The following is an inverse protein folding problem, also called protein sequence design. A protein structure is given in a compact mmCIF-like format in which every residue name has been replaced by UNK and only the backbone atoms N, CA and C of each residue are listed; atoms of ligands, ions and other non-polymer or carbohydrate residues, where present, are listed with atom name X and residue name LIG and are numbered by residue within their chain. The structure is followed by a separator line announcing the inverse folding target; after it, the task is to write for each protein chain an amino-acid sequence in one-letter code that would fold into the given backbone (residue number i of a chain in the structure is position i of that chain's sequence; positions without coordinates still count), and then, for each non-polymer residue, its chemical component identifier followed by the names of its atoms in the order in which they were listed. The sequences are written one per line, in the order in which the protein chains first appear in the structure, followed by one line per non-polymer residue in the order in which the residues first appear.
data_IF_370452777701
#
_entry.id   IF_370452777701
#
_cell.length_a   1.000
_cell.length_b   1.000
_cell.length_c   1.000
_cell.angle_alpha   90.00
_cell.angle_beta   90.00
_cell.angle_gamma   90.00
#
_symmetry.space_group_name_H-M   'P 1'
#
loop_
_entity.id
_entity.type
_entity.pdbx_description
1 polymer ?
#
# COMPACT_ATOMS: atom_id res chain seq x y z
N UNK A 1 -38.91 9.90 -0.02
CA UNK A 1 -37.04 9.93 0.57
C UNK A 1 -36.16 9.30 -0.05
N UNK A 2 -35.11 10.15 -0.56
CA UNK A 2 -33.81 9.55 -1.43
C UNK A 2 -33.50 8.82 -0.56
N UNK A 3 -33.17 7.66 -0.20
CA UNK A 3 -32.19 6.36 0.06
C UNK A 3 -31.06 6.69 -0.21
N UNK A 4 -30.10 7.25 0.47
CA UNK A 4 -29.06 7.79 0.14
C UNK A 4 -27.78 6.17 0.86
N UNK A 5 -27.75 5.95 -0.93
CA UNK A 5 -26.75 4.34 -0.98
C UNK A 5 -25.44 4.26 0.03
N UNK A 6 -25.62 3.36 1.18
CA UNK A 6 -24.56 3.84 2.08
C UNK A 6 -23.29 3.37 1.43
N UNK A 7 -22.51 4.57 1.50
CA UNK A 7 -21.33 4.12 0.76
C UNK A 7 -19.96 3.14 1.48
N UNK A 8 -19.66 2.10 0.65
CA UNK A 8 -18.55 1.43 1.61
C UNK A 8 -18.50 2.01 2.77
N UNK A 9 -17.79 1.39 4.08
CA UNK A 9 -16.93 1.71 5.09
C UNK A 9 -15.15 1.44 4.60
N UNK A 10 -14.87 2.98 4.57
CA UNK A 10 -13.03 2.85 4.65
C UNK A 10 -12.43 2.86 5.70
N UNK A 11 -11.38 2.17 4.78
CA UNK A 11 -9.97 1.66 6.22
C UNK A 11 -9.13 2.59 5.54
N UNK A 12 -7.76 2.62 5.92
CA UNK A 12 -6.35 2.98 5.91
C UNK A 12 -5.79 1.49 5.15
N UNK A 13 -5.17 1.49 4.01
CA UNK A 13 -4.00 0.88 3.95
C UNK A 13 -2.97 0.94 3.31
N UNK A 14 -1.92 0.02 3.57
CA UNK A 14 -0.58 0.30 3.16
C UNK A 14 -0.57 -0.92 1.80
N UNK A 15 0.50 0.56 1.35
CA UNK A 15 0.82 -0.46 -0.29
C UNK A 15 2.90 -0.62 0.21
N UNK A 16 3.15 -1.57 1.06
CA UNK A 16 4.13 -1.72 1.48
C UNK A 16 3.63 -2.85 2.02
N UNK A 17 4.96 -4.01 1.58
CA UNK A 17 5.18 -5.38 2.26
C UNK A 17 6.54 -5.74 2.60
N UNK A 18 7.53 -4.79 2.58
CA UNK A 18 8.92 -4.83 3.16
C UNK A 18 8.84 -5.66 4.48
N UNK A 19 9.46 -6.31 4.88
CA UNK A 19 10.19 -7.63 5.53
C UNK A 19 11.46 -6.96 6.07
N UNK A 20 12.49 -7.20 6.81
CA UNK A 20 13.65 -7.53 7.05
C UNK A 20 14.56 -7.96 6.10
N UNK A 21 15.65 -7.26 5.48
CA UNK A 21 16.43 -8.13 4.15
C UNK A 21 16.06 -7.62 3.26
N UNK A 22 14.10 -7.62 2.59
CA UNK A 22 13.94 -7.41 1.66
C UNK A 22 14.05 -6.14 1.18
N UNK A 23 14.37 -5.05 1.10
CA UNK A 23 15.27 -3.50 0.90
C UNK A 23 16.20 -3.38 1.41
N UNK A 24 17.41 -3.07 0.52
CA UNK A 24 18.17 -2.80 0.70
C UNK A 24 18.72 -1.26 1.57
N UNK A 25 19.26 -1.13 2.64
CA UNK A 25 19.50 0.38 3.02
C UNK A 25 21.03 1.01 2.17
N UNK A 26 20.29 1.92 2.04
CA UNK A 26 21.23 3.19 1.31
C UNK A 26 22.64 3.69 2.69
N UNK A 27 22.31 3.88 3.72
CA UNK A 27 22.98 4.47 5.01
C UNK A 27 21.94 4.10 6.31
N UNK A 28 22.54 4.19 7.51
CA UNK A 28 22.07 4.16 8.49
C UNK A 28 21.10 5.83 9.12
N UNK A 29 20.27 5.87 9.44
CA UNK A 29 19.72 7.34 9.64
C UNK A 29 19.78 7.50 11.25
N UNK A 30 20.41 8.19 11.72
CA UNK A 30 20.56 8.67 12.91
C UNK A 30 20.39 10.03 13.18
N UNK A 31 19.07 10.20 12.18
CA UNK A 31 18.46 11.39 12.38
C UNK A 31 17.23 11.34 13.69
N UNK A 32 16.81 12.60 13.50
CA UNK A 32 14.87 12.80 14.20
C UNK A 32 14.36 11.35 13.86
N UNK A 33 13.47 11.07 14.66
CA UNK A 33 12.54 9.52 14.30
C UNK A 33 11.47 10.09 14.17
N UNK A 34 11.50 10.71 12.65
CA UNK A 34 10.26 10.89 11.78
C UNK A 34 10.53 10.69 10.22
N UNK A 35 9.19 10.31 9.85
CA UNK A 35 9.24 9.54 8.21
C UNK A 35 9.40 10.91 7.08
N UNK A 36 8.91 12.30 7.92
CA UNK A 36 8.92 13.24 7.38
C UNK A 36 10.45 14.00 6.99
N UNK A 37 11.27 13.81 8.30
CA UNK A 37 12.62 14.23 8.86
C UNK A 37 13.62 13.12 7.61
N UNK A 38 12.94 11.97 7.62
CA UNK A 38 13.96 10.78 7.36
C UNK A 38 13.78 11.24 5.65
N UNK A 39 12.64 11.30 5.14
CA UNK A 39 12.46 11.51 3.91
C UNK A 39 12.49 12.77 2.62
N UNK A 40 12.65 13.58 3.87
CA UNK A 40 13.91 14.50 3.47
C UNK A 40 15.69 14.79 3.18
N UNK A 41 16.13 13.72 3.70
CA UNK A 41 17.45 13.85 4.05
C UNK A 41 17.71 12.28 2.69
N UNK A 42 18.10 12.65 1.52
CA UNK A 42 18.21 12.34 0.08
C UNK A 42 17.09 11.30 -0.16
N UNK A 43 15.75 11.48 -0.39
CA UNK A 43 14.84 10.88 0.17
C UNK A 43 14.48 9.84 0.86
N UNK A 44 15.52 9.38 1.84
CA UNK A 44 15.15 8.22 3.36
C UNK A 44 16.16 7.00 3.04
N UNK A 45 16.29 6.48 4.10
CA UNK A 45 17.59 5.52 4.21
C UNK A 45 17.04 4.04 3.19
N UNK A 46 15.81 3.92 2.75
CA UNK A 46 15.66 2.72 1.93
C UNK A 46 16.17 2.71 0.76
N UNK A 47 16.56 1.76 -0.07
CA UNK A 47 17.17 1.92 -1.60
C UNK A 47 15.31 2.20 -2.79
N UNK A 48 14.56 1.70 -2.06
CA UNK A 48 13.20 1.99 -2.35
C UNK A 48 12.68 3.63 -2.22
N UNK A 49 12.57 3.92 -2.86
CA UNK A 49 11.60 5.17 -2.94
C UNK A 49 10.55 5.35 -2.58
N UNK A 50 9.76 4.59 -2.46
CA UNK A 50 8.34 4.45 -2.69
C UNK A 50 8.05 2.99 -1.02
N UNK A 51 9.27 2.66 -0.08
CA UNK A 51 8.66 2.46 1.01
C UNK A 51 8.40 3.00 2.27
N UNK A 52 7.58 2.34 2.77
CA UNK A 52 7.40 2.67 4.42
C UNK A 52 8.50 2.91 5.12
N UNK A 53 8.85 3.94 5.57
CA UNK A 53 10.22 4.45 6.31
C UNK A 53 9.93 3.61 7.82
N UNK A 54 8.73 3.59 8.24
CA UNK A 54 8.38 2.56 9.50
C UNK A 54 8.87 4.10 10.88
N UNK A 55 8.97 5.34 10.73
CA UNK A 55 9.29 6.10 11.85
C UNK A 55 7.77 6.11 12.84
N UNK A 56 6.91 6.29 12.49
CA UNK A 56 5.59 6.13 12.78
C UNK A 56 4.50 7.57 13.16
N UNK A 57 5.11 8.77 11.73
CA UNK A 57 4.40 9.82 11.87
C UNK A 57 2.67 9.52 11.55
N UNK A 58 2.52 8.33 10.84
CA UNK A 58 0.88 8.12 10.65
C UNK A 58 0.20 7.52 11.94
N UNK A 59 1.36 7.17 13.02
CA UNK A 59 0.66 7.00 14.39
C UNK A 59 0.19 7.67 14.66
N UNK A 60 1.09 9.33 15.15
CA UNK A 60 1.12 10.22 15.94
C UNK A 60 -0.07 10.97 15.49
N UNK A 61 -0.69 10.56 14.24
CA UNK A 61 -1.78 11.29 13.63
C UNK A 61 -3.12 11.04 13.63
N UNK A 62 -2.71 9.35 13.96
CA UNK A 62 -3.91 8.72 14.05
C UNK A 62 -4.75 8.87 15.84
N UNK A 63 -6.31 9.82 15.78
CA UNK A 63 -6.95 9.99 16.82
C UNK A 63 -7.82 8.53 17.46
N UNK A 64 -7.76 7.53 16.59
CA UNK A 64 -8.32 5.76 16.94
C UNK A 64 -7.33 5.33 17.36
N UNK A 65 -5.92 5.18 17.21
CA UNK A 65 -4.88 4.51 17.99
C UNK A 65 -5.39 3.32 17.35
N UNK A 66 -5.59 3.21 15.23
CA UNK A 66 -5.89 2.17 14.31
C UNK A 66 -4.47 1.88 13.81
N UNK A 67 -3.15 2.38 14.28
CA UNK A 67 -2.11 2.33 13.45
C UNK A 67 -0.56 1.67 14.40
N UNK A 68 -0.29 1.38 14.76
CA UNK A 68 1.28 1.05 15.37
C UNK A 68 2.09 0.37 13.70
N UNK A 69 3.82 0.81 14.31
CA UNK A 69 4.59 -0.01 13.82
C UNK A 69 4.80 -1.04 14.27
N UNK A 70 5.36 -2.03 13.32
CA UNK A 70 5.91 -2.71 13.96
C UNK A 70 7.03 -3.76 12.75
N UNK A 71 8.55 -4.10 13.38
CA UNK A 71 9.15 -4.36 12.09
C UNK A 71 9.06 -3.26 10.89
N UNK A 72 9.27 -2.11 11.53
CA UNK A 72 9.54 -0.86 10.41
C UNK A 72 8.53 -0.94 9.14
N UNK A 73 7.22 -1.16 9.67
CA UNK A 73 5.66 -0.99 8.89
C UNK A 73 5.17 -0.47 9.36
N UNK A 74 4.51 0.31 8.86
CA UNK A 74 3.06 1.05 10.00
C UNK A 74 1.69 -0.65 9.57
N UNK A 75 1.17 -0.92 10.60
CA UNK A 75 0.09 -1.72 10.47
C UNK A 75 -1.18 -1.02 10.63
N UNK A 76 -1.96 -1.57 10.03
CA UNK A 76 -3.39 -0.89 10.93
C UNK A 76 -3.94 -1.67 10.67
N UNK A 77 -4.89 -1.42 12.17
CA UNK A 77 -6.30 -2.16 12.94
C UNK A 77 -7.71 -1.52 12.16
N UNK A 78 -7.96 -2.07 11.12
CA UNK A 78 -9.58 -2.62 10.06
C UNK A 78 -10.74 -2.22 11.23
N UNK A 79 -10.43 -2.56 12.37
CA UNK A 79 -11.71 -2.68 13.18
C UNK A 79 -11.83 -1.46 14.06
N UNK A 80 -10.25 -1.06 14.25
CA UNK A 80 -10.71 0.56 14.78
C UNK A 80 -10.27 1.78 13.88
N UNK A 81 -10.08 1.94 12.90
CA UNK A 81 -10.03 2.28 11.14
C UNK A 81 -11.37 3.05 11.00
N UNK A 82 -11.63 4.11 11.02
CA UNK A 82 -12.30 4.94 10.45
C UNK A 82 -12.50 5.47 9.37
N UNK A 83 -11.19 5.38 8.29
CA UNK A 83 -11.24 5.90 7.54
C UNK A 83 -10.66 7.33 7.23
N UNK A 84 -10.50 8.14 8.12
CA UNK A 84 -10.71 9.35 8.04
C UNK A 84 -9.28 10.14 7.33
N UNK A 85 -8.15 9.59 6.85
CA UNK A 85 -7.31 9.89 6.04
C UNK A 85 -6.36 10.68 6.16
N UNK A 86 -6.30 11.12 7.41
CA UNK A 86 -5.01 11.74 8.03
C UNK A 86 -3.38 11.17 7.93
N UNK A 87 -3.70 9.87 8.14
CA UNK A 87 -2.48 8.95 7.54
C UNK A 87 -1.65 8.96 6.26
N UNK A 88 -2.94 9.11 5.94
CA UNK A 88 -2.89 9.32 4.05
C UNK A 88 -1.52 10.68 3.63
N UNK A 89 -2.47 11.45 4.25
CA UNK A 89 -1.91 12.80 4.20
C UNK A 89 -0.49 13.16 4.82
N UNK A 90 -0.16 12.46 5.83
CA UNK A 90 0.99 12.92 6.31
C UNK A 90 2.10 11.78 5.87
N UNK A 91 1.86 10.58 5.43
CA UNK A 91 2.52 9.93 5.08
C UNK A 91 3.80 10.69 3.43
N UNK A 92 4.96 11.23 3.85
CA UNK A 92 5.91 11.23 2.44
C UNK A 92 6.15 10.60 1.49
N UNK A 93 5.81 9.63 1.48
CA UNK A 93 5.72 8.17 0.95
C UNK A 93 4.78 7.73 -0.34
N UNK A 94 3.55 8.55 0.49
CA UNK A 94 2.32 8.24 0.03
C UNK A 94 1.91 6.72 -0.18
N UNK A 95 2.33 5.89 0.96
CA UNK A 95 2.23 4.15 1.09
C UNK A 95 1.15 3.83 1.51
N UNK A 96 0.23 4.89 2.37
CA UNK A 96 -0.99 4.63 2.94
C UNK A 96 -2.22 5.03 2.23
N UNK A 97 -3.12 4.44 1.89
CA UNK A 97 -4.12 4.85 0.76
C UNK A 97 -5.68 4.38 1.80
N UNK A 98 -6.78 4.94 0.84
CA UNK A 98 -8.47 4.61 1.85
C UNK A 98 -8.92 3.68 0.78
N UNK A 99 -9.23 2.64 1.40
CA UNK A 99 -9.77 1.69 0.17
C UNK A 99 -11.14 0.74 1.49
N UNK A 100 -11.97 0.03 0.61
CA UNK A 100 -13.44 -0.85 1.18
C UNK A 100 -12.75 -1.43 2.13
N UNK A 101 -13.72 -1.44 3.03
CA UNK A 101 -13.09 -2.04 4.66
C UNK A 101 -13.65 -3.62 4.23
N UNK A 102 -14.37 -3.61 2.88
CA UNK A 102 -14.22 -5.39 2.33
C UNK A 102 -13.47 -5.65 1.55
N UNK A 103 -12.80 -4.88 0.98
CA UNK A 103 -11.82 -5.08 -0.21
C UNK A 103 -10.85 -6.01 -0.06
N UNK A 104 -11.81 -7.22 -0.96
CA UNK A 104 -10.59 -8.85 -1.13
C UNK A 104 -9.12 -8.71 -1.81
N UNK A 105 -9.40 -7.80 -2.27
CA UNK A 105 -7.27 -8.14 -3.22
C UNK A 105 -6.86 -6.75 -2.95
N UNK A 106 -5.48 -6.70 -2.70
CA UNK A 106 -4.84 -5.86 -2.81
C UNK A 106 -3.50 -5.30 -3.02
N UNK A 107 -3.17 -4.36 -3.38
CA UNK A 107 -1.55 -4.63 -4.05
C UNK A 107 -0.75 -3.71 -3.25
N UNK A 108 0.20 -4.65 -2.16
CA UNK A 108 1.35 -4.29 -1.60
C UNK A 108 2.50 -3.67 -1.86
N UNK A 109 1.94 -2.65 -2.37
CA UNK A 109 3.26 -1.76 -3.75
C UNK A 109 3.02 -0.74 -3.73
N UNK A 110 4.01 0.28 -3.83
CA UNK A 110 3.71 1.62 -4.17
C UNK A 110 4.65 1.98 -5.51
N UNK A 111 5.31 0.80 -5.63
CA UNK A 111 6.60 1.78 -6.85
C UNK A 111 6.01 1.83 -8.58
N UNK A 112 6.30 3.11 -8.44
CA UNK A 112 6.81 3.92 -10.16
C UNK A 112 7.81 2.81 -10.77
N UNK A 113 8.88 2.78 -10.47
CA UNK A 113 10.04 2.04 -10.63
C UNK A 113 9.63 0.68 -11.84
N UNK A 114 10.36 0.91 -12.70
CA UNK A 114 10.60 -0.61 -13.70
C UNK A 114 10.90 -1.69 -13.42
N UNK A 115 10.72 -2.63 -13.99
CA UNK A 115 11.21 -4.12 -13.53
C UNK A 115 12.39 -4.23 -12.70
N UNK A 116 13.54 -3.95 -13.74
CA UNK A 116 14.94 -4.03 -13.76
C UNK A 116 15.29 -3.33 -11.63
N UNK A 117 15.08 -1.84 -11.67
CA UNK A 117 14.67 -1.00 -10.68
C UNK A 117 14.46 -1.58 -9.43
N UNK A 118 13.01 -2.34 -9.64
CA UNK A 118 12.44 -2.92 -8.53
C UNK A 118 13.01 -4.14 -7.74
N UNK A 119 13.63 -4.89 -9.02
CA UNK A 119 14.07 -6.25 -8.86
C UNK A 119 15.71 -5.93 -7.82
N UNK A 120 16.50 -5.18 -8.35
CA UNK A 120 17.76 -4.44 -7.36
C UNK A 120 17.61 -4.08 -6.23
N UNK A 121 16.36 -3.50 -5.75
CA UNK A 121 15.98 -3.02 -4.44
C UNK A 121 15.12 -3.49 -3.55
N UNK A 122 14.37 -4.35 -4.29
CA UNK A 122 13.16 -4.83 -3.53
C UNK A 122 12.77 -6.39 -3.19
N UNK A 123 12.80 -7.10 -2.87
CA UNK A 123 12.40 -8.62 -3.01
C UNK A 123 11.34 -8.98 -3.85
N UNK A 124 10.08 -8.23 -3.14
CA UNK A 124 8.93 -8.71 -2.75
C UNK A 124 7.86 -7.39 -3.55
N UNK A 125 8.61 -6.75 -4.20
CA UNK A 125 8.07 -5.28 -4.97
C UNK A 125 7.18 -6.07 -6.23
N UNK A 126 5.99 -5.06 -6.70
CA UNK A 126 5.47 -5.65 -7.81
C UNK A 126 6.39 -5.01 -8.87
N UNK A 127 6.68 -5.68 -10.03
CA UNK A 127 7.81 -6.02 -11.19
C UNK A 127 6.72 -5.27 -12.15
N UNK A 128 5.44 -5.33 -12.23
CA UNK A 128 4.25 -4.47 -13.12
C UNK A 128 4.23 -5.36 -14.32
N UNK A 129 4.64 -6.88 -14.04
CA UNK A 129 4.46 -8.28 -15.28
C UNK A 129 2.65 -8.22 -16.24
N UNK A 130 1.85 -7.48 -15.14
CA UNK A 130 0.54 -7.58 -15.92
C UNK A 130 -0.41 -8.71 -16.01
N UNK A 131 0.23 -9.69 -15.54
CA UNK A 131 -0.28 -11.13 -14.79
C UNK A 131 -2.08 -10.92 -14.06
N UNK A 132 -1.75 -10.50 -13.17
CA UNK A 132 -2.95 -10.11 -12.57
C UNK A 132 -4.09 -8.68 -13.28
N UNK A 133 -3.56 -8.20 -14.22
CA UNK A 133 -4.41 -7.45 -15.10
C UNK A 133 -5.24 -8.35 -16.08
N UNK A 134 -4.42 -9.52 -17.08
CA UNK A 134 -4.86 -10.22 -17.55
C UNK A 134 -5.98 -11.47 -16.91
N UNK A 135 -5.54 -11.80 -15.59
CA UNK A 135 -6.23 -13.04 -15.01
C UNK A 135 -7.20 -12.34 -14.46
N UNK A 136 -8.05 -11.14 -14.62
CA UNK A 136 -8.53 -10.55 -14.18
C UNK A 136 -10.30 -10.68 -14.80
N UNK A 137 -11.09 -10.91 -14.17
CA UNK A 137 -12.47 -11.39 -14.79
C UNK A 137 -13.48 -11.18 -15.01
N UNK A 138 -13.08 -9.83 -14.13
CA UNK A 138 -13.90 -8.57 -13.98
C UNK A 138 -13.46 -6.90 -14.62
N UNK A 139 -12.45 -7.23 -15.14
CA UNK A 139 -11.32 -6.03 -15.69
C UNK A 139 -11.31 -4.96 -15.00
N UNK A 140 -10.89 -4.97 -13.17
CA UNK A 140 -10.97 -4.34 -12.66
C UNK A 140 -9.39 -3.81 -12.04
N UNK A 141 -8.81 -4.62 -12.31
CA UNK A 141 -6.86 -4.24 -12.23
C UNK A 141 -6.91 -3.97 -13.89
N UNK A 142 -6.28 -2.97 -13.60
CA UNK A 142 -5.70 -2.08 -14.57
C UNK A 142 -3.72 -2.02 -14.20
N UNK A 143 -3.33 -1.42 -15.15
CA UNK A 143 -2.05 -0.65 -14.78
C UNK A 143 -2.24 0.92 -15.68
N UNK A 144 -1.61 2.02 -14.63
CA UNK A 144 -1.95 3.04 -14.54
C UNK A 144 -1.07 3.91 -13.85
N UNK A 145 -0.41 5.01 -14.39
CA UNK A 145 0.36 5.81 -13.87
C UNK A 145 1.93 5.00 -13.18
N UNK A 146 2.21 3.71 -14.36
CA UNK A 146 3.35 2.90 -13.56
C UNK A 146 2.68 2.19 -12.18
N UNK A 147 1.47 1.95 -12.11
CA UNK A 147 0.71 1.49 -10.74
C UNK A 147 -0.17 0.24 -11.57
N UNK A 148 -0.59 -0.49 -10.64
CA UNK A 148 -1.10 -1.35 -10.30
C UNK A 148 -2.33 -1.01 -9.55
N UNK A 149 -3.64 -0.62 -10.26
CA UNK A 149 -4.93 0.21 -9.21
C UNK A 149 -5.80 -1.04 -9.93
N UNK A 150 -6.48 -1.10 -8.21
CA UNK A 150 -8.00 -1.76 -8.47
C UNK A 150 -8.86 -1.34 -8.38
N UNK A 151 -10.29 -1.37 -9.48
CA UNK A 151 -11.39 -0.50 -9.28
C UNK A 151 -12.19 -1.80 -8.17
N UNK A 152 -11.95 -1.14 -6.91
CA UNK A 152 -12.88 -1.71 -5.40
C UNK A 152 -14.23 -1.85 -5.97
N UNK A 153 -14.92 -0.84 -6.54
CA UNK A 153 -16.13 -0.97 -6.83
C UNK A 153 -16.17 -2.07 -7.72
N UNK A 154 -16.14 -2.07 -8.69
CA UNK A 154 -15.98 -3.43 -9.93
C UNK A 154 -15.47 -4.96 -9.30
N UNK A 155 -14.80 -4.65 -8.82
CA UNK A 155 -13.76 -5.82 -8.08
C UNK A 155 -15.27 -6.54 -7.23
N UNK A 156 -15.56 -5.70 -5.96
CA UNK A 156 -16.58 -5.90 -5.00
C UNK A 156 -17.95 -6.44 -6.10
N UNK A 157 -18.47 -5.58 -6.95
CA UNK A 157 -19.84 -5.90 -7.31
C UNK A 157 -19.81 -7.19 -8.32
N UNK A 158 -18.73 -7.69 -8.96
CA UNK A 158 -18.32 -9.00 -9.73
C UNK A 158 -18.51 -10.37 -8.33
N UNK A 159 -17.79 -9.76 -7.57
CA UNK A 159 -18.16 -10.67 -6.16
C UNK A 159 -16.79 -12.10 -6.08
N UNK A 160 -17.48 -12.88 -5.11
CA UNK A 160 -16.21 -13.97 -4.99
C UNK A 160 -15.78 -15.06 -6.02
N UNK A 161 -16.76 -14.72 -7.04
CA UNK A 161 -16.71 -16.36 -7.73
C UNK A 161 -15.48 -16.13 -9.15
N UNK A 162 -14.51 -14.51 -8.75
CA UNK A 162 -13.63 -14.87 -9.40
C UNK A 162 -12.36 -15.35 -8.77
N UNK A 163 -12.66 -16.61 -7.50
CA UNK A 163 -11.60 -17.60 -7.17
C UNK A 163 -10.46 -16.20 -6.83
N UNK A 164 -10.73 -15.02 -6.43
CA UNK A 164 -9.29 -13.87 -6.61
C UNK A 164 -7.97 -14.34 -7.21
N UNK A 165 -7.98 -15.02 -9.02
CA UNK A 165 -7.51 -14.90 -9.80
C UNK A 165 -6.50 -14.23 -10.43
N UNK A 166 -6.79 -13.00 -9.87
CA UNK A 166 -5.91 -11.96 -10.36
C UNK A 166 -4.39 -12.06 -8.86
N UNK A 167 -4.90 -12.42 -7.80
CA UNK A 167 -4.07 -12.47 -6.62
C UNK A 167 -2.87 -13.62 -6.83
N UNK A 168 -4.00 -14.94 -7.23
CA UNK A 168 -3.32 -15.76 -7.59
C UNK A 168 -2.53 -16.35 -8.88
N UNK A 169 -2.53 -15.46 -9.61
CA UNK A 169 -1.70 -15.23 -10.64
C UNK A 169 -0.24 -14.08 -10.18
N UNK A 170 -0.21 -13.46 -9.26
CA UNK A 170 1.27 -12.80 -9.10
C UNK A 170 2.08 -14.03 -8.98
N UNK A 171 3.19 -12.80 -9.70
CA UNK A 171 4.26 -13.38 -9.16
C UNK A 171 5.03 -12.84 -8.28
N UNK A 172 4.71 -12.54 -7.10
CA UNK A 172 5.63 -11.89 -6.48
C UNK A 172 4.66 -11.86 -4.94
N UNK A 173 4.25 -13.58 -4.63
CA UNK A 173 3.98 -13.65 -3.49
C UNK A 173 4.88 -13.66 -2.07
#
# INVERSE_FOLDING_TARGET
GKTVAASDPLVSFRRCDKVAGNVALRYDYQGMPSCAAAAGLVGGSDSCSYSCLGFGDCVQVCPFDAIEVRGGLARVNASKCTGCGKCAETCPRNVLELVPARARVMVFCSTKDRLKAVTEVCKVGCIKCGRCVKSCPADAVTLENDRIHINHKVCLTYGPECGEACAAACARE
#
